data_IF_474509912628
#
_entry.id   IF_474509912628
#
_cell.length_a   1.000
_cell.length_b   1.000
_cell.length_c   1.000
_cell.angle_alpha   90.00
_cell.angle_beta   90.00
_cell.angle_gamma   90.00
#
_symmetry.space_group_name_H-M   'P 1'
#
loop_
_entity.id
_entity.type
_entity.pdbx_description
1 polymer ?
#
# COMPACT_ATOMS: atom_id res chain seq x y z
N UNK A 1 -23.94 0.83 -6.65
CA UNK A 1 -25.25 2.34 -5.72
C UNK A 1 -24.53 2.26 -4.00
N UNK A 2 -23.58 3.31 -3.84
CA UNK A 2 -22.86 3.31 -2.67
C UNK A 2 -24.04 3.90 -1.49
N UNK A 3 -24.32 2.93 -0.72
CA UNK A 3 -25.29 4.03 0.16
C UNK A 3 -24.18 4.21 1.45
N UNK A 4 -24.09 5.38 1.88
CA UNK A 4 -23.53 6.03 2.45
C UNK A 4 -24.24 6.07 3.94
N UNK A 5 -23.19 4.60 4.90
CA UNK A 5 -24.17 4.23 6.34
C UNK A 5 -23.74 5.69 7.05
N UNK A 6 -24.51 6.39 7.32
CA UNK A 6 -24.53 7.32 8.38
C UNK A 6 -24.35 6.98 9.86
N UNK A 7 -22.91 7.59 10.34
CA UNK A 7 -22.98 7.38 11.23
C UNK A 7 -24.00 7.38 12.80
N UNK A 8 -23.80 6.92 14.08
CA UNK A 8 -24.93 6.50 14.68
C UNK A 8 -25.67 8.12 15.23
N UNK A 9 -24.74 8.75 15.38
CA UNK A 9 -24.55 10.58 15.62
C UNK A 9 -25.52 11.38 14.42
N UNK A 10 -25.27 10.86 13.14
CA UNK A 10 -26.25 11.23 12.05
C UNK A 10 -27.06 10.74 11.40
N UNK A 11 -27.35 9.14 12.47
CA UNK A 11 -28.81 9.27 12.61
C UNK A 11 -29.95 9.47 13.52
N UNK A 12 -29.66 10.14 13.97
CA UNK A 12 -30.17 10.60 15.49
C UNK A 12 -30.90 12.33 14.68
N UNK A 13 -30.02 12.24 13.83
CA UNK A 13 -30.41 13.75 13.27
C UNK A 13 -31.58 13.55 12.09
N UNK A 14 -31.79 12.41 11.45
CA UNK A 14 -32.64 12.08 10.36
C UNK A 14 -33.93 12.13 10.82
N UNK A 15 -34.07 10.77 12.35
CA UNK A 15 -34.98 10.64 12.67
C UNK A 15 -35.94 11.69 13.78
N UNK A 16 -34.88 12.59 14.59
CA UNK A 16 -35.01 13.59 15.23
C UNK A 16 -36.11 14.61 14.11
N UNK A 17 -35.72 14.83 12.89
CA UNK A 17 -35.94 15.67 11.97
C UNK A 17 -37.45 15.42 11.31
N UNK A 18 -37.69 13.71 11.03
CA UNK A 18 -38.95 13.23 10.60
C UNK A 18 -40.29 13.21 11.54
N UNK A 19 -40.02 12.83 13.23
CA UNK A 19 -40.24 12.69 14.14
C UNK A 19 -41.29 14.39 14.21
N UNK A 20 -39.85 15.24 14.42
CA UNK A 20 -40.72 16.78 14.41
C UNK A 20 -41.68 17.71 13.10
N UNK A 21 -41.44 16.54 11.30
CA UNK A 21 -42.23 17.30 10.45
C UNK A 21 -43.88 16.95 10.84
N UNK A 22 -43.61 14.91 11.16
CA UNK A 22 -45.25 14.62 10.98
C UNK A 22 -46.06 15.01 12.31
N UNK A 23 -44.88 15.51 14.06
CA UNK A 23 -45.69 16.37 14.67
C UNK A 23 -46.28 17.97 14.47
N UNK A 24 -45.52 18.74 13.41
CA UNK A 24 -45.74 19.75 13.36
C UNK A 24 -46.84 20.06 12.45
N UNK A 25 -47.07 18.97 11.25
CA UNK A 25 -48.04 18.73 10.35
C UNK A 25 -49.57 18.56 10.68
N UNK A 26 -49.31 17.78 11.95
CA UNK A 26 -50.10 17.35 12.56
C UNK A 26 -51.43 18.84 13.34
N UNK A 27 -50.67 19.40 13.78
CA UNK A 27 -50.78 20.52 14.40
C UNK A 27 -50.92 22.18 13.99
N UNK A 28 -50.33 22.00 13.00
CA UNK A 28 -50.30 23.77 12.27
C UNK A 28 -51.86 23.68 11.07
N UNK A 29 -52.91 23.06 11.49
CA UNK A 29 -54.39 22.99 11.04
C UNK A 29 -55.09 23.41 11.87
N UNK A 30 -55.21 23.73 12.78
CA UNK A 30 -55.65 24.09 14.18
C UNK A 30 -54.93 24.42 15.30
N UNK A 31 -55.28 26.02 15.23
CA UNK A 31 -54.80 27.55 15.69
C UNK A 31 -53.73 27.74 16.84
N UNK A 32 -53.35 29.23 16.98
CA UNK A 32 -52.11 29.02 17.61
C UNK A 32 -51.99 29.03 19.14
N UNK A 33 -53.10 28.63 19.62
CA UNK A 33 -53.05 28.64 21.61
C UNK A 33 -52.80 27.28 22.17
N UNK A 34 -52.16 26.12 21.41
CA UNK A 34 -51.85 25.08 22.33
C UNK A 34 -50.59 24.83 22.50
N UNK A 35 -49.25 26.05 21.67
CA UNK A 35 -47.82 25.82 22.16
C UNK A 35 -47.34 26.46 23.35
N UNK A 36 -48.30 27.39 23.59
CA UNK A 36 -48.09 28.20 25.30
C UNK A 36 -48.16 27.30 26.73
N UNK A 37 -48.88 26.21 25.93
CA UNK A 37 -49.75 25.14 27.31
C UNK A 37 -48.28 24.59 28.43
N UNK A 38 -47.93 24.59 29.46
CA UNK A 38 -46.73 24.11 29.99
C UNK A 38 -47.12 22.55 30.51
N UNK A 39 -48.20 22.15 30.08
CA UNK A 39 -48.62 20.67 29.99
C UNK A 39 -48.11 20.06 28.19
N UNK A 40 -48.67 20.96 27.99
CA UNK A 40 -48.44 20.78 26.17
C UNK A 40 -46.58 20.28 26.12
N UNK A 41 -46.04 21.72 26.17
CA UNK A 41 -44.39 21.71 26.49
C UNK A 41 -43.76 20.58 27.03
N UNK A 42 -44.41 19.89 28.42
CA UNK A 42 -43.74 19.07 28.84
C UNK A 42 -44.48 18.16 27.82
N UNK A 43 -45.35 17.65 27.21
CA UNK A 43 -45.58 16.13 26.83
C UNK A 43 -44.52 16.26 25.63
N UNK A 44 -44.28 17.66 24.74
CA UNK A 44 -43.65 17.82 23.77
C UNK A 44 -42.12 17.49 23.95
N UNK A 45 -41.57 17.65 25.37
CA UNK A 45 -40.24 17.06 25.88
C UNK A 45 -40.20 15.98 26.34
N UNK A 46 -40.90 15.34 26.58
CA UNK A 46 -41.10 13.97 26.80
C UNK A 46 -40.81 12.87 26.00
N UNK A 47 -41.31 13.59 24.76
CA UNK A 47 -41.66 12.85 23.44
C UNK A 47 -40.39 12.89 22.75
N UNK A 48 -39.48 14.13 22.68
CA UNK A 48 -38.00 14.58 22.30
C UNK A 48 -36.81 13.97 23.04
N UNK A 49 -37.33 13.05 24.62
CA UNK A 49 -36.52 12.79 25.55
C UNK A 49 -35.53 11.88 24.61
N UNK A 50 -34.33 11.67 24.88
CA UNK A 50 -33.71 10.57 24.38
C UNK A 50 -34.17 9.00 24.52
N UNK A 51 -34.98 8.82 25.45
CA UNK A 51 -35.16 7.07 25.57
C UNK A 51 -36.76 7.36 24.86
N UNK A 52 -37.61 8.58 24.73
CA UNK A 52 -38.60 8.51 23.56
C UNK A 52 -38.33 8.36 22.47
N UNK A 53 -37.19 8.55 21.69
CA UNK A 53 -36.86 8.50 20.35
C UNK A 53 -36.31 6.95 20.25
N UNK A 54 -35.54 6.42 21.45
CA UNK A 54 -34.87 5.18 21.55
C UNK A 54 -35.82 4.60 20.83
N UNK A 55 -37.38 3.91 22.16
CA UNK A 55 -38.49 3.63 22.47
C UNK A 55 -39.73 3.55 20.98
N UNK A 56 -39.13 4.93 20.28
CA UNK A 56 -40.05 4.99 19.10
C UNK A 56 -38.84 4.27 17.68
N UNK A 57 -37.67 4.45 18.20
CA UNK A 57 -37.02 3.75 16.88
C UNK A 57 -37.33 1.95 17.30
N UNK A 58 -36.98 1.57 17.88
CA UNK A 58 -37.62 -0.14 18.38
C UNK A 58 -38.84 -0.51 18.05
N UNK A 59 -40.07 0.78 18.11
CA UNK A 59 -41.32 0.54 17.99
C UNK A 59 -41.52 -0.23 16.22
N UNK A 60 -40.69 1.35 15.37
CA UNK A 60 -40.74 1.45 13.76
C UNK A 60 -40.39 0.17 13.29
N UNK A 61 -39.39 -0.19 13.81
CA UNK A 61 -37.83 -0.74 12.72
C UNK A 61 -37.28 -2.20 13.74
N UNK A 62 -38.62 -2.51 14.78
CA UNK A 62 -37.89 -3.78 15.50
C UNK A 62 -36.61 -3.87 15.55
N UNK A 63 -36.55 -5.40 16.29
CA UNK A 63 -35.16 -6.04 16.68
C UNK A 63 -34.12 -6.48 14.76
N UNK A 64 -35.13 -6.01 13.68
CA UNK A 64 -34.87 -6.28 12.46
C UNK A 64 -34.14 -5.43 11.70
N UNK A 65 -34.03 -3.75 12.24
CA UNK A 65 -33.18 -3.06 11.76
C UNK A 65 -31.28 -3.28 12.25
N UNK A 66 -30.78 -3.95 11.18
CA UNK A 66 -29.64 -4.03 11.39
C UNK A 66 -29.22 -5.09 12.83
N UNK A 67 -29.50 -6.71 12.70
CA UNK A 67 -28.69 -7.27 13.00
C UNK A 67 -27.60 -7.60 11.82
N UNK A 68 -26.39 -6.62 12.11
CA UNK A 68 -25.20 -7.25 11.55
C UNK A 68 -24.81 -8.16 12.26
N UNK A 69 -25.01 -9.27 11.25
CA UNK A 69 -24.48 -10.65 12.05
C UNK A 69 -23.05 -10.37 12.69
N UNK A 70 -22.85 -9.66 13.42
CA UNK A 70 -21.47 -9.52 14.16
C UNK A 70 -21.25 -10.94 14.40
N UNK A 71 -20.28 -11.45 13.55
CA UNK A 71 -19.50 -12.97 13.83
C UNK A 71 -19.54 -13.76 15.17
N UNK A 72 -19.81 -12.63 16.27
CA UNK A 72 -19.37 -12.90 17.34
C UNK A 72 -20.27 -14.13 18.28
N UNK A 73 -21.08 -15.09 17.85
CA UNK A 73 -22.14 -15.86 18.13
C UNK A 73 -21.64 -17.12 17.49
N UNK A 74 -20.54 -17.11 16.00
CA UNK A 74 -20.36 -18.68 15.25
C UNK A 74 -19.40 -19.28 15.77
N UNK A 75 -19.64 -20.54 15.95
CA UNK A 75 -18.45 -21.50 16.55
C UNK A 75 -17.34 -21.42 15.81
N UNK A 76 -16.05 -21.33 16.78
CA UNK A 76 -14.94 -20.93 15.93
C UNK A 76 -14.18 -22.77 15.09
N UNK A 77 -13.82 -22.69 13.88
CA UNK A 77 -13.27 -23.44 12.94
C UNK A 77 -11.91 -24.19 14.34
N UNK A 78 -11.34 -23.89 15.27
CA UNK A 78 -11.36 -24.04 16.15
C UNK A 78 -11.30 -25.40 17.17
N UNK A 79 -12.78 -25.19 17.59
CA UNK A 79 -13.68 -26.39 18.17
C UNK A 79 -13.61 -27.26 17.34
N UNK A 80 -14.31 -27.37 16.06
CA UNK A 80 -14.56 -28.72 15.46
C UNK A 80 -13.87 -29.24 14.28
N UNK A 81 -12.59 -28.63 14.19
CA UNK A 81 -11.52 -29.60 13.92
C UNK A 81 -10.57 -30.84 14.39
N UNK A 82 -10.50 -31.55 13.61
CA UNK A 82 -9.90 -32.50 14.38
C UNK A 82 -8.39 -32.38 14.25
N UNK A 83 -6.93 -33.09 14.40
CA UNK A 83 -5.75 -32.74 14.89
C UNK A 83 -5.32 -32.50 13.49
N UNK A 84 -5.93 -32.99 12.02
CA UNK A 84 -5.42 -33.48 10.54
C UNK A 84 -6.03 -32.08 9.99
N UNK A 85 -6.53 -31.18 10.78
CA UNK A 85 -7.44 -30.48 9.75
C UNK A 85 -9.11 -30.41 9.24
N UNK A 86 -9.07 -31.60 9.66
CA UNK A 86 -10.64 -32.03 8.92
C UNK A 86 -11.72 -31.39 9.74
N UNK A 87 -12.62 -31.48 9.22
CA UNK A 87 -13.82 -31.05 10.16
C UNK A 87 -14.69 -32.38 11.16
N UNK A 88 -14.54 -32.48 12.23
CA UNK A 88 -15.14 -33.80 13.12
C UNK A 88 -16.31 -34.25 13.01
N UNK A 89 -16.43 -35.43 12.49
CA UNK A 89 -17.72 -36.28 11.99
C UNK A 89 -19.38 -35.95 12.68
N UNK A 90 -20.29 -35.65 12.14
CA UNK A 90 -21.79 -34.80 12.77
C UNK A 90 -21.84 -33.51 13.04
N UNK A 91 -20.55 -33.27 12.63
CA UNK A 91 -20.52 -31.32 12.89
C UNK A 91 -21.09 -31.16 11.54
N UNK A 92 -22.74 -30.16 11.83
CA UNK A 92 -23.15 -29.30 10.57
C UNK A 92 -23.15 -27.65 10.76
N UNK A 93 -23.06 -26.84 9.78
CA UNK A 93 -23.71 -25.80 10.17
C UNK A 93 -22.71 -24.75 9.54
N UNK A 94 -22.72 -23.34 10.01
CA UNK A 94 -21.88 -22.31 9.31
C UNK A 94 -20.80 -22.17 10.87
N UNK A 95 -19.42 -21.43 10.51
CA UNK A 95 -18.58 -21.57 11.96
C UNK A 95 -18.06 -20.27 10.97
N UNK A 96 -17.22 -19.72 12.42
CA UNK A 96 -16.24 -18.44 11.76
C UNK A 96 -14.60 -19.02 11.72
N UNK A 97 -14.62 -19.34 10.55
CA UNK A 97 -13.14 -19.35 9.72
C UNK A 97 -12.20 -18.55 9.37
N UNK A 98 -12.13 -17.45 10.61
CA UNK A 98 -11.44 -15.99 10.64
C UNK A 98 -10.00 -16.70 11.57
N UNK A 99 -9.00 -16.27 11.40
CA UNK A 99 -7.88 -17.19 11.28
C UNK A 99 -7.43 -18.46 10.32
N UNK A 100 -8.26 -18.94 9.55
CA UNK A 100 -7.84 -20.28 9.10
C UNK A 100 -7.99 -19.88 7.70
N UNK A 101 -7.05 -21.18 6.95
CA UNK A 101 -6.67 -21.75 5.30
C UNK A 101 -8.08 -22.03 5.47
N UNK A 102 -8.11 -22.76 3.84
CA UNK A 102 -8.52 -24.16 3.45
C UNK A 102 -7.37 -24.55 2.27
N UNK A 103 -7.61 -25.78 2.53
CA UNK A 103 -6.63 -26.43 1.37
C UNK A 103 -7.41 -28.20 1.56
N UNK A 104 -6.63 -28.97 0.45
CA UNK A 104 -7.38 -30.32 0.44
C UNK A 104 -6.09 -30.86 0.36
N UNK A 105 -6.92 -32.07 1.11
CA UNK A 105 -5.71 -33.37 1.23
C UNK A 105 -5.20 -33.91 -0.19
N UNK A 106 -4.42 -35.20 0.00
CA UNK A 106 -3.75 -35.71 -1.36
C UNK A 106 -5.34 -36.53 -1.83
N UNK A 107 -6.25 -36.67 -1.15
CA UNK A 107 -7.90 -37.62 -1.70
C UNK A 107 -8.50 -36.56 -2.26
N UNK A 108 -8.10 -35.50 -2.27
CA UNK A 108 -9.25 -33.82 -2.50
C UNK A 108 -10.70 -33.44 -1.63
N UNK A 109 -9.88 -34.06 -0.05
CA UNK A 109 -10.91 -33.74 0.80
C UNK A 109 -10.50 -32.25 1.82
N UNK A 110 -11.57 -31.67 1.89
CA UNK A 110 -11.27 -30.08 2.09
C UNK A 110 -10.46 -30.22 3.98
N UNK A 111 -9.75 -29.83 4.24
CA UNK A 111 -8.96 -29.23 4.93
C UNK A 111 -8.25 -28.13 5.49
N UNK A 112 -8.13 -27.53 6.86
CA UNK A 112 -7.96 -26.26 7.37
C UNK A 112 -6.97 -26.12 8.32
N UNK A 113 -6.37 -25.35 8.15
CA UNK A 113 -5.10 -25.35 9.11
C UNK A 113 -5.05 -23.36 9.76
N UNK A 114 -4.38 -23.20 10.91
CA UNK A 114 -4.48 -21.77 10.86
C UNK A 114 -3.38 -20.86 9.95
N UNK A 115 -4.34 -19.88 9.45
CA UNK A 115 -3.91 -19.05 8.20
C UNK A 115 -2.49 -18.57 8.86
N UNK A 116 -1.43 -18.68 8.21
CA UNK A 116 -0.06 -18.30 8.20
C UNK A 116 -0.37 -16.80 8.23
N UNK A 117 -0.31 -15.76 8.82
CA UNK A 117 -0.39 -14.11 8.55
C UNK A 117 0.46 -13.65 7.38
N UNK A 118 1.06 -14.55 6.26
CA UNK A 118 1.75 -14.18 5.09
C UNK A 118 0.88 -14.54 3.98
N UNK A 119 0.13 -13.72 3.45
CA UNK A 119 -0.75 -13.23 2.40
C UNK A 119 -0.48 -14.87 1.39
N UNK A 120 -0.89 -15.74 1.65
CA UNK A 120 -0.65 -16.71 0.34
C UNK A 120 -2.45 -16.69 0.26
N UNK A 121 -2.91 -15.87 -0.93
CA UNK A 121 -3.96 -15.12 -1.30
C UNK A 121 -3.78 -14.59 -2.80
N UNK A 122 -3.35 -15.59 -3.44
CA UNK A 122 -3.86 -15.44 -5.34
C UNK A 122 -4.32 -14.32 -5.83
N UNK A 123 -5.03 -13.42 -4.98
CA UNK A 123 -5.85 -12.80 -5.99
C UNK A 123 -6.20 -10.76 -5.43
N UNK A 124 -5.19 -10.46 -4.65
CA UNK A 124 -4.94 -8.75 -4.48
C UNK A 124 -3.88 -8.87 -5.48
N UNK A 125 -4.08 -8.83 -6.90
CA UNK A 125 -3.39 -7.51 -7.51
C UNK A 125 -4.21 -6.24 -7.29
N UNK A 126 -3.83 -5.53 -6.02
CA UNK A 126 -3.79 -4.27 -5.69
C UNK A 126 -3.13 -3.60 -7.21
N UNK A 127 -4.00 -3.31 -7.89
CA UNK A 127 -3.63 -2.21 -9.38
C UNK A 127 -2.81 -0.79 -8.27
N UNK A 128 -2.06 -0.80 -7.33
CA UNK A 128 -1.63 0.08 -6.88
C UNK A 128 -0.24 0.29 -7.39
N UNK A 129 0.25 -0.82 -8.18
CA UNK A 129 1.08 -0.86 -9.65
C UNK A 129 0.61 0.55 -9.95
N UNK A 130 -0.67 0.52 -10.95
CA UNK A 130 -0.96 1.04 -11.90
C UNK A 130 -0.91 2.15 -12.34
N UNK A 131 -0.90 3.43 -11.56
CA UNK A 131 -0.14 4.69 -11.33
C UNK A 131 1.21 5.51 -11.32
N UNK A 132 2.11 5.30 -10.53
CA UNK A 132 3.04 5.89 -10.63
C UNK A 132 4.01 5.33 -11.08
N UNK A 133 4.23 3.90 -11.75
CA UNK A 133 5.60 3.22 -12.60
C UNK A 133 5.44 3.87 -14.16
N UNK A 134 5.78 4.78 -14.46
CA UNK A 134 5.87 4.95 -15.98
C UNK A 134 7.17 4.86 -16.76
N UNK A 135 6.91 4.77 -18.26
CA UNK A 135 8.21 3.97 -18.70
C UNK A 135 8.08 2.56 -18.60
N UNK A 136 9.11 1.91 -19.63
CA UNK A 136 9.52 0.60 -19.21
C UNK A 136 10.68 0.44 -18.90
N UNK A 137 10.47 -0.52 -17.78
CA UNK A 137 10.79 -1.14 -16.77
C UNK A 137 12.18 -1.77 -17.26
N UNK A 138 13.94 -1.30 -16.99
CA UNK A 138 14.72 -1.48 -17.35
C UNK A 138 15.61 -1.95 -16.00
N UNK A 139 15.51 -2.16 -14.75
CA UNK A 139 16.41 -2.83 -13.66
C UNK A 139 15.42 -3.14 -12.65
N UNK A 140 15.05 -3.94 -12.13
CA UNK A 140 14.67 -4.17 -10.58
C UNK A 140 15.51 -4.98 -9.63
N UNK A 141 15.81 -4.41 -8.61
CA UNK A 141 16.65 -4.81 -7.59
C UNK A 141 15.95 -4.86 -6.13
N UNK A 142 16.23 -5.66 -5.33
CA UNK A 142 15.49 -5.81 -3.89
C UNK A 142 16.28 -5.86 -2.90
N UNK A 143 16.06 -5.10 -1.80
CA UNK A 143 16.58 -5.47 -0.82
C UNK A 143 15.71 -5.33 0.22
N UNK A 144 16.08 -6.23 1.43
CA UNK A 144 15.06 -6.30 2.75
C UNK A 144 13.47 -6.36 1.81
N UNK A 145 12.65 -5.71 2.43
CA UNK A 145 11.66 -5.95 2.03
C UNK A 145 11.18 -4.23 0.76
N UNK A 146 12.20 -4.06 0.74
CA UNK A 146 12.24 -2.61 -0.62
C UNK A 146 12.47 -3.17 -2.16
N UNK A 147 11.66 -3.12 -2.86
CA UNK A 147 11.37 -3.41 -4.24
C UNK A 147 11.90 -2.07 -4.96
N UNK A 148 13.27 -1.86 -5.27
CA UNK A 148 13.68 -0.94 -6.46
C UNK A 148 13.74 -0.91 -7.82
N UNK A 149 12.92 -0.02 -9.05
CA UNK A 149 12.10 -0.17 -10.09
C UNK A 149 12.96 1.39 -10.85
N UNK A 150 14.34 0.03 -11.55
CA UNK A 150 14.63 1.56 -12.63
C UNK A 150 13.80 0.91 -14.16
N UNK A 151 13.54 3.07 -14.53
CA UNK A 151 12.29 2.21 -16.28
C UNK A 151 13.30 3.68 -16.69
N UNK A 152 12.78 3.61 -17.75
CA UNK A 152 13.29 4.72 -18.88
C UNK A 152 13.20 6.06 -18.65
N UNK A 153 12.62 6.16 -17.37
CA UNK A 153 12.24 7.82 -17.21
C UNK A 153 12.51 8.37 -15.61
N UNK A 154 12.21 7.11 -15.33
CA UNK A 154 12.50 7.53 -13.35
C UNK A 154 13.03 6.23 -12.65
N UNK A 155 13.27 6.18 -11.32
CA UNK A 155 13.11 5.14 -10.15
C UNK A 155 12.15 4.86 -9.33
N UNK A 156 11.79 4.25 -8.64
CA UNK A 156 10.65 4.11 -7.93
C UNK A 156 10.99 2.99 -6.61
N UNK A 157 10.34 3.26 -5.55
CA UNK A 157 10.20 1.97 -4.71
C UNK A 157 9.07 1.47 -4.14
N UNK A 158 8.81 0.37 -3.48
CA UNK A 158 8.05 -0.46 -3.30
C UNK A 158 8.57 -0.66 -1.50
N UNK A 159 7.36 -0.29 -0.18
CA UNK A 159 8.00 -0.09 0.95
C UNK A 159 7.29 -0.93 1.70
N UNK A 160 6.39 -2.23 0.78
CA UNK A 160 6.11 -3.31 1.45
C UNK A 160 4.47 -3.01 1.48
N UNK A 161 3.99 -1.44 1.28
CA UNK A 161 2.59 -0.83 1.41
C UNK A 161 2.30 -0.16 0.21
N UNK A 162 3.27 0.86 -0.47
CA UNK A 162 2.89 2.31 -1.37
C UNK A 162 4.22 2.19 -2.36
N UNK A 163 3.99 2.53 -3.28
CA UNK A 163 5.05 3.07 -4.75
C UNK A 163 5.01 4.67 -4.33
N UNK A 164 6.54 4.92 -4.35
CA UNK A 164 6.91 6.18 -4.50
C UNK A 164 8.46 6.34 -5.77
N UNK A 165 8.61 7.63 -5.85
CA UNK A 165 9.74 8.06 -6.32
C UNK A 165 10.93 8.09 -5.33
N UNK A 166 12.17 7.54 -5.33
CA UNK A 166 12.82 7.04 -4.64
C UNK A 166 13.77 8.50 -4.92
N UNK A 167 13.84 9.04 -3.53
CA UNK A 167 14.15 10.44 -3.26
C UNK A 167 14.28 11.72 -4.38
N UNK A 168 13.06 11.67 -4.93
CA UNK A 168 12.65 13.00 -5.84
C UNK A 168 13.00 12.12 -7.51
N UNK A 169 13.91 11.16 -7.30
CA UNK A 169 14.04 10.24 -8.34
C UNK A 169 15.17 10.93 -9.06
N UNK A 170 15.29 10.45 -10.72
CA UNK A 170 16.52 10.93 -11.74
C UNK A 170 15.25 11.25 -13.00
N UNK A 171 15.94 12.02 -13.86
CA UNK A 171 15.48 12.65 -15.15
C UNK A 171 15.48 11.70 -16.44
N UNK A 172 15.37 10.67 -15.78
CA UNK A 172 16.02 9.52 -17.66
C UNK A 172 16.02 7.96 -17.16
N UNK A 173 16.64 7.47 -18.23
CA UNK A 173 16.92 6.27 -18.09
C UNK A 173 17.38 5.50 -16.85
N UNK A 174 17.10 4.57 -15.99
CA UNK A 174 17.81 3.98 -15.22
C UNK A 174 18.48 2.81 -15.75
N UNK A 175 19.38 2.16 -16.03
CA UNK A 175 19.38 0.64 -16.69
C UNK A 175 19.96 -0.38 -15.61
N UNK A 176 20.29 -0.05 -14.35
CA UNK A 176 20.79 -0.63 -13.39
C UNK A 176 20.97 -0.31 -12.36
N UNK A 177 20.61 -1.40 -11.04
CA UNK A 177 20.60 -0.52 -9.79
C UNK A 177 20.93 -2.08 -9.37
N UNK A 178 22.38 -1.91 -8.84
CA UNK A 178 23.10 -2.34 -7.41
C UNK A 178 22.73 -2.14 -5.84
N UNK A 179 23.11 -2.87 -5.32
CA UNK A 179 22.58 -2.85 -3.50
C UNK A 179 23.94 -3.29 -3.10
N UNK A 180 24.31 -2.47 -1.81
CA UNK A 180 25.18 -2.56 -0.59
C UNK A 180 24.80 -2.19 0.48
N UNK A 181 24.54 -3.06 1.11
CA UNK A 181 23.83 -2.74 2.61
C UNK A 181 22.43 -1.98 2.46
N UNK A 182 22.48 -0.78 2.92
CA UNK A 182 21.33 0.59 2.88
C UNK A 182 21.76 1.19 1.62
N UNK A 183 23.01 0.78 0.73
CA UNK A 183 23.07 2.05 -0.17
C UNK A 183 22.40 1.13 -1.75
N UNK A 184 21.97 2.27 -2.14
CA UNK A 184 21.47 1.59 -3.59
C UNK A 184 22.14 2.66 -4.94
N UNK A 185 23.29 1.69 -5.49
CA UNK A 185 23.77 2.51 -6.72
C UNK A 185 22.64 2.55 -8.03
N UNK A 186 22.40 3.67 -8.87
CA UNK A 186 22.40 3.53 -10.00
C UNK A 186 22.91 4.07 -11.09
N UNK A 187 22.66 3.29 -12.09
CA UNK A 187 23.61 3.13 -13.26
C UNK A 187 22.58 3.63 -14.43
N UNK A 188 23.04 4.80 -15.67
CA UNK A 188 21.98 5.12 -16.53
C UNK A 188 22.25 6.19 -17.43
N UNK A 189 21.47 6.65 -18.32
CA UNK A 189 21.29 7.87 -19.35
C UNK A 189 21.02 8.96 -18.44
N UNK A 190 20.22 8.94 -17.63
CA UNK A 190 20.14 10.21 -16.38
C UNK A 190 20.96 11.25 -16.51
N UNK A 191 21.14 12.45 -16.22
CA UNK A 191 21.66 13.65 -16.53
C UNK A 191 21.36 14.51 -15.44
N UNK A 192 20.59 14.13 -13.90
CA UNK A 192 20.56 14.48 -12.97
C UNK A 192 19.78 13.56 -11.78
N UNK A 193 19.82 13.73 -10.43
CA UNK A 193 19.18 12.79 -9.74
C UNK A 193 19.05 14.06 -8.49
N UNK A 194 17.96 13.62 -7.88
CA UNK A 194 17.47 14.49 -7.12
C UNK A 194 17.19 15.80 -6.74
N UNK A 195 17.11 16.78 -8.22
CA UNK A 195 17.19 17.43 -8.56
C UNK A 195 18.47 18.20 -8.95
N UNK A 196 19.49 17.79 -9.10
CA UNK A 196 21.18 17.68 -8.59
C UNK A 196 21.76 17.50 -9.95
N UNK A 197 22.21 18.63 -11.12
CA UNK A 197 22.40 18.37 -12.62
C UNK A 197 24.36 17.74 -12.13
N UNK A 198 25.01 18.18 -10.71
CA UNK A 198 26.28 17.56 -10.73
C UNK A 198 26.42 16.09 -10.60
N UNK A 199 25.19 15.41 -10.39
CA UNK A 199 24.45 13.64 -10.26
C UNK A 199 24.35 13.05 -11.60
N UNK A 200 24.84 12.60 -12.20
CA UNK A 200 25.12 12.27 -13.73
C UNK A 200 25.53 10.82 -13.98
N UNK A 201 24.60 9.83 -14.62
CA UNK A 201 24.56 8.90 -15.42
C UNK A 201 24.75 7.22 -14.32
N UNK A 202 25.99 7.97 -12.63
CA UNK A 202 25.79 7.21 -12.28
C UNK A 202 25.79 8.00 -10.75
N UNK A 203 24.80 7.52 -9.48
CA UNK A 203 24.63 7.79 -8.71
C UNK A 203 24.32 7.31 -7.64
N UNK A 204 24.80 7.29 -5.92
CA UNK A 204 23.97 6.89 -4.83
C UNK A 204 23.32 7.00 -3.86
N UNK A 205 22.51 6.74 -3.59
CA UNK A 205 21.60 6.98 -2.40
C UNK A 205 21.56 6.16 -1.09
N UNK A 206 22.07 6.84 -0.30
CA UNK A 206 22.05 6.41 0.94
C UNK A 206 20.95 5.85 1.88
N UNK A 207 20.09 6.30 1.46
CA UNK A 207 18.51 6.50 2.46
C UNK A 207 17.95 7.76 2.65
N UNK A 208 18.68 8.55 2.44
CA UNK A 208 18.24 9.75 2.70
C UNK A 208 18.39 10.87 1.75
N UNK A 209 19.99 10.76 0.66
CA UNK A 209 20.20 11.53 -0.23
C UNK A 209 21.17 11.09 -1.43
N UNK A 210 20.52 11.63 -2.48
CA UNK A 210 21.57 11.20 -3.58
C UNK A 210 22.86 11.77 -3.53
N UNK A 211 24.12 11.14 -4.16
CA UNK A 211 25.33 11.44 -4.65
C UNK A 211 25.69 11.01 -5.01
N UNK A 212 27.20 11.86 -6.00
CA UNK A 212 27.53 11.37 -7.31
C UNK A 212 29.09 10.85 -6.88
N UNK A 213 29.46 9.45 -7.45
CA UNK A 213 30.64 8.87 -7.10
C UNK A 213 31.74 10.31 -7.49
N UNK A 214 32.16 10.68 -6.75
CA UNK A 214 33.62 11.68 -6.73
C UNK A 214 32.68 12.19 -8.22
N UNK A 215 33.62 12.60 -9.50
CA UNK A 215 33.48 13.41 -10.52
C UNK A 215 32.52 12.97 -11.38
N UNK A 216 32.11 11.56 -10.76
CA UNK A 216 31.30 10.45 -11.79
C UNK A 216 31.70 10.02 -13.10
N UNK A 217 31.27 9.84 -14.13
CA UNK A 217 31.46 9.14 -15.17
C UNK A 217 30.75 10.26 -16.78
N UNK A 218 31.37 9.93 -17.85
CA UNK A 218 30.98 10.88 -18.85
C UNK A 218 30.07 10.21 -19.76
N UNK A 219 29.29 9.16 -19.36
CA UNK A 219 28.51 8.13 -20.34
C UNK A 219 27.57 7.52 -19.64
N UNK A 220 26.53 6.49 -20.96
CA UNK A 220 25.91 6.19 -19.75
C UNK A 220 26.51 4.52 -19.54
N UNK A 221 25.63 4.15 -17.97
CA UNK A 221 26.09 3.08 -17.49
C UNK A 221 25.40 1.89 -17.65
N UNK A 222 25.80 1.00 -18.20
CA UNK A 222 24.87 -0.44 -18.33
C UNK A 222 25.05 -1.63 -17.34
N UNK A 223 25.97 -1.43 -16.74
CA UNK A 223 26.26 -2.97 -15.33
C UNK A 223 27.25 -1.47 -14.18
N UNK A 224 26.55 -2.40 -13.26
CA UNK A 224 27.37 -2.20 -11.90
C UNK A 224 27.58 -3.06 -11.19
N UNK A 225 28.40 -3.36 -10.76
CA UNK A 225 28.92 -4.57 -10.02
C UNK A 225 30.11 -3.93 -8.25
N UNK A 226 29.19 -4.41 -7.23
CA UNK A 226 29.24 -3.80 -5.65
C UNK A 226 30.53 -4.53 -4.90
N UNK A 227 31.41 -4.97 -4.69
CA UNK A 227 32.29 -5.76 -3.86
C UNK A 227 33.05 -4.91 -3.00
N UNK A 228 32.17 -5.10 -1.50
CA UNK A 228 32.50 -3.95 -0.17
C UNK A 228 32.46 -2.76 -0.73
N UNK A 229 33.61 -1.58 -0.78
CA UNK A 229 33.94 -0.09 -0.96
C UNK A 229 33.82 -0.44 -2.39
N UNK A 230 34.38 -1.15 -3.22
CA UNK A 230 34.60 -1.51 -4.43
C UNK A 230 33.31 -1.44 -5.50
N UNK A 231 33.41 -0.25 -6.04
CA UNK A 231 31.86 -0.26 -7.12
C UNK A 231 32.60 -0.08 -8.50
N UNK A 232 32.22 -1.74 -9.16
CA UNK A 232 32.98 -1.41 -10.75
C UNK A 232 32.31 -0.80 -11.33
N UNK A 233 31.88 -0.78 -12.43
CA UNK A 233 31.18 0.21 -13.37
C UNK A 233 31.58 -0.36 -14.91
N UNK A 234 30.43 -0.72 -15.94
CA UNK A 234 30.62 -0.82 -17.16
C UNK A 234 29.62 0.15 -18.17
N UNK A 235 29.79 0.70 -19.06
CA UNK A 235 29.41 1.73 -19.87
C UNK A 235 30.02 2.22 -21.24
N UNK A 236 29.02 2.81 -21.86
CA UNK A 236 29.52 3.51 -23.32
C UNK A 236 30.33 4.96 -22.72
N UNK A 237 30.79 5.23 -21.31
CA UNK A 237 31.80 6.15 -21.09
C UNK A 237 33.35 5.98 -21.48
N UNK A 238 33.82 7.00 -22.03
CA UNK A 238 35.21 7.30 -22.32
C UNK A 238 35.74 8.09 -21.10
N UNK A 239 35.47 8.60 -19.90
CA UNK A 239 36.41 8.81 -18.70
C UNK A 239 35.75 8.48 -17.15
N UNK A 240 36.28 8.50 -16.25
CA UNK A 240 35.82 8.31 -14.83
C UNK A 240 36.67 9.34 -14.20
N UNK A 241 35.82 9.56 -12.69
CA UNK A 241 37.37 10.57 -12.39
C UNK A 241 37.33 11.72 -12.78
N UNK A 242 37.25 12.26 -14.26
CA UNK A 242 37.68 12.92 -15.19
C UNK A 242 39.24 12.39 -16.19
N UNK A 243 39.75 11.39 -15.56
CA UNK A 243 40.56 10.31 -16.37
C UNK A 243 39.83 9.74 -17.64
N UNK A 244 40.58 9.05 -18.55
CA UNK A 244 40.84 7.99 -19.45
C UNK A 244 40.31 6.97 -18.92
N UNK A 245 39.46 6.27 -19.30
CA UNK A 245 38.70 4.90 -18.87
C UNK A 245 37.70 4.33 -20.04
N UNK A 246 37.97 3.89 -20.30
CA UNK A 246 37.69 2.61 -21.80
C UNK A 246 36.27 2.22 -21.45
N UNK A 247 35.45 2.49 -20.85
CA UNK A 247 34.05 1.23 -20.80
C UNK A 247 34.19 0.82 -19.42
N UNK A 248 35.04 0.65 -18.80
CA UNK A 248 34.83 0.28 -17.53
C UNK A 248 36.05 0.55 -16.47
N UNK A 249 35.56 0.95 -15.55
CA UNK A 249 36.35 1.99 -14.42
C UNK A 249 35.74 1.30 -12.79
N UNK A 250 37.04 1.04 -11.81
CA UNK A 250 36.51 1.21 -10.13
C UNK A 250 36.27 2.29 -9.70
N UNK A 251 35.81 2.30 -8.69
CA UNK A 251 35.90 3.42 -7.59
C UNK A 251 36.08 2.48 -6.47
N UNK A 252 37.03 3.00 -5.54
CA UNK A 252 37.30 2.34 -4.46
C UNK A 252 37.04 2.87 -2.99
N UNK A 253 35.92 3.36 -3.29
CA UNK A 253 34.99 4.40 -2.23
C UNK A 253 35.78 6.31 -2.23
N UNK A 254 36.72 5.69 -3.12
CA UNK A 254 37.84 7.81 -2.39
C UNK A 254 37.79 8.27 -4.17
N UNK A 255 38.15 7.25 -4.61
CA UNK A 255 39.10 7.64 -6.23
C UNK A 255 38.27 6.47 -7.31
N UNK A 256 38.43 7.06 -8.78
CA UNK A 256 37.81 6.37 -9.55
C UNK A 256 39.34 5.44 -10.17
N UNK A 257 39.31 4.44 -10.97
CA UNK A 257 40.74 3.75 -11.79
C UNK A 257 40.17 3.39 -13.02
N UNK A 258 40.90 2.92 -14.30
CA UNK A 258 40.46 2.44 -15.19
C UNK A 258 41.16 0.89 -14.83
N UNK A 259 40.01 0.10 -15.21
CA UNK A 259 40.36 -1.56 -15.34
C UNK A 259 41.12 -1.90 -16.85
N UNK A 260 42.37 -2.14 -17.00
CA UNK A 260 43.16 -2.55 -17.69
C UNK A 260 43.16 -1.71 -19.16
N UNK A 261 42.86 -1.94 -19.82
CA UNK A 261 43.26 -1.11 -20.96
C UNK A 261 41.07 -0.40 -21.21
N UNK A 262 41.01 -1.68 -20.72
CA UNK A 262 39.08 -1.41 -20.89
C UNK A 262 38.74 -2.29 -21.89
N UNK A 263 37.54 -2.15 -22.16
CA UNK A 263 36.86 -3.07 -23.41
C UNK A 263 36.10 -2.21 -24.73
N UNK A 264 37.42 -2.12 -25.09
CA UNK A 264 37.81 -1.58 -26.81
C UNK A 264 36.79 -2.86 -27.72
N UNK A 265 35.94 -2.34 -27.87
CA UNK A 265 35.27 -3.57 -29.27
C UNK A 265 35.15 -2.99 -30.29
N UNK A 266 36.71 -3.82 -30.85
CA UNK A 266 36.78 -4.09 -32.49
C UNK A 266 37.05 -5.24 -32.29
N UNK A 267 36.45 -6.28 -32.61
CA UNK A 267 36.82 -7.28 -32.81
C UNK A 267 35.18 -8.18 -33.79
N UNK A 268 35.56 -8.47 -34.40
CA UNK A 268 34.69 -9.37 -36.00
C UNK A 268 33.51 -8.50 -36.30
#
# INVERSE_FOLDING_TARGET
MKINILTPTKRLLVVGIMVLLSVHNAFAKNKPVIEDDPAIQKIFAALLSPAAIERSWQFFYGDNAEKEVTTNNQRSLNEVLNPDGTIKTGINGSFNAEGFSMGYDKNGKPVFSPASVNNTGDNAWDNKASQLITGTVNAVAISNDTIYVGTSANIYQWDGSSWSVLGGGVNGAVRVIAISGTDVYVGGGFTQAGGDASIQYIAKWDGSSWSALGAGVNGTVYAIAVSGTDVYVGGSFTQAGGHAANRIALWNGSSWSALGSGVNNYSH
#
